data_IF_222181517235
#
_entry.id   IF_222181517235
#
_cell.length_a   1.000
_cell.length_b   1.000
_cell.length_c   1.000
_cell.angle_alpha   90.00
_cell.angle_beta   90.00
_cell.angle_gamma   90.00
#
_symmetry.space_group_name_H-M   'P 1'
#
loop_
_entity.id
_entity.type
_entity.pdbx_description
1 polymer ?
#
# COMPACT_ATOMS: atom_id res chain seq x y z
N UNK A 1 5.41 17.55 1.79
CA UNK A 1 6.13 16.26 1.99
C UNK A 1 7.50 16.60 0.32
N UNK A 2 8.19 16.07 0.20
CA UNK A 2 9.52 16.34 -0.50
C UNK A 2 9.17 15.49 -1.97
N UNK A 3 8.24 14.39 -1.47
CA UNK A 3 7.71 13.61 -2.70
C UNK A 3 6.06 13.53 -2.67
N UNK A 4 5.74 13.39 -4.34
CA UNK A 4 4.48 13.26 -4.35
C UNK A 4 4.32 11.79 -4.05
N UNK A 5 3.40 10.78 -3.34
CA UNK A 5 3.34 9.59 -3.83
C UNK A 5 3.01 8.94 -4.83
N UNK A 6 3.91 8.22 -5.45
CA UNK A 6 3.56 7.37 -6.31
C UNK A 6 4.83 6.20 -6.58
N UNK A 7 4.45 5.04 -7.61
CA UNK A 7 5.12 3.44 -6.97
C UNK A 7 6.39 4.22 -7.72
N UNK A 8 6.75 5.40 -9.06
CA UNK A 8 8.24 5.77 -8.89
C UNK A 8 8.90 6.34 -7.63
N UNK A 9 8.21 6.73 -6.54
CA UNK A 9 8.84 7.42 -5.82
C UNK A 9 9.04 6.52 -4.72
N UNK A 10 8.45 5.34 -4.31
CA UNK A 10 9.23 3.74 -3.60
C UNK A 10 10.55 3.90 -3.32
N UNK A 11 11.27 4.19 -4.74
CA UNK A 11 13.11 4.05 -4.08
C UNK A 11 13.57 5.16 -3.71
N UNK A 12 12.78 6.55 -3.54
CA UNK A 12 13.00 7.71 -2.96
C UNK A 12 13.04 7.76 -1.49
N UNK A 13 12.36 7.26 -0.81
CA UNK A 13 11.72 6.88 0.29
C UNK A 13 12.85 6.63 1.39
N UNK A 14 13.20 7.13 2.79
CA UNK A 14 13.73 7.37 3.64
C UNK A 14 14.24 5.86 4.26
N UNK A 15 14.84 5.15 4.61
CA UNK A 15 15.02 3.81 4.53
C UNK A 15 14.07 3.58 6.05
N UNK A 16 14.49 4.10 6.67
CA UNK A 16 13.17 3.92 7.92
C UNK A 16 11.48 3.68 7.78
N UNK A 17 10.66 4.06 6.39
CA UNK A 17 9.58 4.11 5.76
C UNK A 17 9.71 2.46 5.82
N UNK A 18 8.51 1.86 5.61
CA UNK A 18 8.60 0.48 5.08
C UNK A 18 7.53 0.69 3.83
N UNK A 19 8.21 -0.29 3.46
CA UNK A 19 7.75 -0.70 1.59
C UNK A 19 6.87 -1.71 1.66
N UNK A 20 5.84 -1.90 0.60
CA UNK A 20 5.68 -3.42 0.03
C UNK A 20 6.47 -4.50 -0.31
N UNK A 21 6.60 -5.48 0.40
CA UNK A 21 7.59 -6.95 0.21
C UNK A 21 6.79 -7.84 -1.06
N UNK A 22 5.86 -7.66 -1.83
CA UNK A 22 5.43 -7.60 -2.59
C UNK A 22 5.60 -6.68 -3.70
N UNK A 23 5.75 -7.74 -5.29
CA UNK A 23 5.35 -7.12 -6.57
C UNK A 23 4.13 -6.74 -6.76
N UNK A 24 3.83 -5.31 -6.82
CA UNK A 24 2.50 -5.25 -7.08
C UNK A 24 1.66 -5.57 -8.47
N UNK A 25 2.38 -5.77 -9.38
CA UNK A 25 2.24 -6.69 -10.60
C UNK A 25 1.85 -7.94 -10.47
N UNK A 26 2.39 -8.71 -9.58
CA UNK A 26 1.51 -10.07 -9.03
C UNK A 26 0.30 -10.39 -8.84
N UNK A 27 0.04 -8.95 -7.87
CA UNK A 27 -1.37 -9.19 -7.22
C UNK A 27 -2.71 -9.19 -8.41
N UNK A 28 -3.43 -10.45 -7.87
CA UNK A 28 -4.81 -10.49 -8.95
C UNK A 28 -5.77 -9.58 -7.88
N UNK A 29 -7.24 -9.17 -8.73
CA UNK A 29 -8.05 -9.17 -7.32
C UNK A 29 -8.88 -9.83 -7.21
N UNK A 30 -9.16 -9.99 -5.44
CA UNK A 30 -9.88 -11.15 -5.04
C UNK A 30 -10.99 -10.63 -4.17
N UNK A 31 -10.38 -9.10 -3.72
CA UNK A 31 -11.64 -8.55 -2.64
C UNK A 31 -12.35 -7.69 -3.35
N UNK A 32 -13.95 -6.90 -3.38
CA UNK A 32 -14.37 -6.01 -3.35
C UNK A 32 -14.61 -5.30 -2.00
N UNK A 33 -14.33 -4.11 -2.22
CA UNK A 33 -14.57 -3.40 -1.06
C UNK A 33 -15.44 -2.01 -1.28
N UNK A 34 -16.80 -2.03 -0.39
CA UNK A 34 -17.41 -1.07 -1.11
C UNK A 34 -17.99 -0.21 0.53
N UNK A 35 -16.91 0.99 0.49
CA UNK A 35 -16.96 2.13 1.19
C UNK A 35 -15.48 2.39 1.59
N UNK A 36 -14.41 3.12 0.94
CA UNK A 36 -13.08 2.94 1.17
C UNK A 36 -12.88 4.36 2.34
N UNK A 37 -13.11 4.19 3.71
CA UNK A 37 -12.92 5.02 4.69
C UNK A 37 -11.42 4.74 5.08
N UNK A 38 -10.87 5.66 6.17
CA UNK A 38 -9.90 5.48 6.86
C UNK A 38 -9.83 4.18 7.56
N UNK A 39 -10.78 3.66 8.18
CA UNK A 39 -10.81 2.32 9.18
C UNK A 39 -10.71 1.23 7.95
N UNK A 40 -11.14 1.44 7.04
CA UNK A 40 -10.61 0.38 5.74
C UNK A 40 -9.06 0.06 5.90
N UNK A 41 -8.35 1.13 5.44
CA UNK A 41 -7.44 1.48 5.08
C UNK A 41 -6.58 0.57 6.07
N UNK A 42 -6.82 1.42 7.27
CA UNK A 42 -6.14 1.03 8.64
C UNK A 42 -5.76 -0.61 9.37
N UNK A 43 -6.80 -0.54 8.62
CA UNK A 43 -7.60 -2.04 9.50
C UNK A 43 -7.46 -3.44 8.49
N UNK A 44 -8.36 -3.66 7.34
CA UNK A 44 -8.58 -4.66 6.50
C UNK A 44 -7.00 -4.31 5.65
N UNK A 45 -7.00 -3.34 5.18
CA UNK A 45 -5.64 -2.69 4.05
C UNK A 45 -4.47 -3.18 4.75
N UNK A 46 -4.08 -2.67 5.79
CA UNK A 46 -2.65 -3.39 6.54
C UNK A 46 -2.46 -4.67 6.72
N UNK A 47 -3.74 -5.80 6.52
CA UNK A 47 -3.94 -7.03 7.34
C UNK A 47 -3.70 -7.55 5.64
N UNK A 48 -4.10 -7.41 4.97
CA UNK A 48 -3.89 -7.79 3.44
C UNK A 48 -2.54 -7.12 2.56
N UNK A 49 -2.08 -5.91 3.31
CA UNK A 49 -0.63 -5.80 3.22
C UNK A 49 0.37 -6.79 3.52
N UNK A 50 0.38 -7.53 4.57
CA UNK A 50 1.13 -8.01 5.47
C UNK A 50 1.20 -9.48 5.08
N UNK A 51 0.23 -9.64 4.37
CA UNK A 51 -0.32 -11.47 3.76
C UNK A 51 0.63 -11.34 2.46
#
# INVERSE_FOLDING_TARGET
>A
MPYSPSRDSLKQLPEHILKPQYHAEDLKPGIIHIGTGNFHRAHQGLYMNDL
#
